data_IF_894701947176
#
_entry.id   IF_894701947176
#
_cell.length_a   1.000
_cell.length_b   1.000
_cell.length_c   1.000
_cell.angle_alpha   90.00
_cell.angle_beta   90.00
_cell.angle_gamma   90.00
#
_symmetry.space_group_name_H-M   'P 1'
#
loop_
_entity.id
_entity.type
_entity.pdbx_description
1 polymer ?
#
# COMPACT_ATOMS: atom_id res chain seq x y z
N UNK A 1 4.34 -9.47 -5.41
CA UNK A 1 4.50 -9.36 -4.24
C UNK A 1 5.31 -8.85 -3.10
N UNK A 2 6.08 -7.74 -2.52
CA UNK A 2 7.00 -7.55 -1.93
C UNK A 2 6.45 -7.21 -0.49
N UNK A 3 7.04 -7.54 0.11
CA UNK A 3 7.13 -7.41 1.45
C UNK A 3 8.02 -6.38 2.16
N UNK A 4 7.30 -5.58 3.27
CA UNK A 4 8.04 -4.18 3.29
C UNK A 4 7.72 -3.83 4.95
N UNK A 5 8.84 -3.57 5.82
CA UNK A 5 8.71 -3.09 7.00
C UNK A 5 8.34 -1.46 7.01
N UNK A 6 7.58 -0.82 8.41
CA UNK A 6 6.95 0.39 8.59
C UNK A 6 7.88 1.01 7.97
N UNK A 7 9.16 1.23 9.10
CA UNK A 7 10.33 1.81 8.74
C UNK A 7 10.65 2.57 7.17
N UNK A 8 10.43 1.23 6.63
CA UNK A 8 10.93 1.13 5.49
C UNK A 8 10.57 1.82 4.28
N UNK A 9 8.94 1.38 4.33
CA UNK A 9 7.62 2.14 3.80
C UNK A 9 7.71 3.54 3.94
N UNK A 10 7.86 4.27 5.52
CA UNK A 10 7.69 5.10 5.76
C UNK A 10 9.00 5.91 4.87
N UNK A 11 10.26 5.74 4.99
CA UNK A 11 11.41 6.43 4.46
C UNK A 11 11.33 6.43 2.96
N UNK A 12 10.66 5.50 2.15
CA UNK A 12 10.46 5.13 0.89
C UNK A 12 9.28 5.42 0.06
N UNK A 13 7.88 6.20 1.06
CA UNK A 13 6.65 6.31 0.88
C UNK A 13 6.09 6.35 -0.60
N UNK A 14 6.73 7.45 -1.41
CA UNK A 14 6.20 7.99 -2.62
C UNK A 14 6.60 6.54 -3.50
N UNK A 15 7.91 6.18 -3.39
CA UNK A 15 8.38 4.93 -4.21
C UNK A 15 7.20 3.96 -4.12
N UNK A 16 7.15 3.21 -3.08
CA UNK A 16 6.09 2.28 -2.77
C UNK A 16 4.23 2.66 -3.28
N UNK A 17 3.98 3.86 -3.25
CA UNK A 17 2.98 3.96 -3.74
C UNK A 17 2.79 3.87 -4.85
N UNK A 18 4.18 4.09 -5.35
CA UNK A 18 3.63 4.23 -6.98
C UNK A 18 4.13 3.23 -7.89
N UNK A 19 4.60 2.15 -6.95
CA UNK A 19 4.89 0.73 -7.29
C UNK A 19 3.69 -0.27 -7.04
N UNK A 20 2.30 0.99 -6.08
CA UNK A 20 1.24 0.10 -5.74
C UNK A 20 -0.11 0.45 -7.00
N UNK A 21 0.36 1.69 -7.34
CA UNK A 21 -0.73 2.52 -7.89
C UNK A 21 -0.20 1.72 -9.98
N UNK A 22 0.99 1.26 -9.70
CA UNK A 22 0.80 0.51 -11.30
C UNK A 22 0.82 -0.86 -11.27
N UNK A 23 0.16 -1.27 -10.26
CA UNK A 23 -0.64 -3.01 -9.93
C UNK A 23 0.20 -3.99 -9.20
N UNK A 24 1.57 -3.35 -8.27
CA UNK A 24 1.96 -4.78 -7.21
C UNK A 24 1.28 -4.25 -5.93
N UNK A 25 1.68 -5.19 -5.80
CA UNK A 25 1.03 -5.35 -4.31
C UNK A 25 2.13 -5.59 -3.24
N UNK A 26 2.13 -4.53 -2.14
CA UNK A 26 2.79 -4.52 -0.97
C UNK A 26 2.46 -5.19 0.53
N UNK A 27 2.89 -6.18 0.96
CA UNK A 27 2.58 -6.09 2.07
C UNK A 27 3.62 -5.23 2.67
N UNK A 28 3.04 -4.58 3.95
CA UNK A 28 3.74 -4.22 5.37
C UNK A 28 3.62 -4.69 6.50
N UNK A 29 5.04 -4.86 6.75
CA UNK A 29 5.24 -5.88 8.41
C UNK A 29 6.03 -5.13 9.44
N UNK A 30 5.46 -5.33 10.38
CA UNK A 30 6.01 -4.80 11.64
C UNK A 30 6.47 -5.93 12.69
N UNK A 31 7.38 -5.93 13.37
CA UNK A 31 7.76 -6.85 13.87
C UNK A 31 7.63 -8.29 13.36
N UNK A 32 7.80 -8.86 12.20
CA UNK A 32 8.02 -9.83 11.77
C UNK A 32 6.19 -10.52 11.26
N UNK A 33 5.25 -9.56 11.26
CA UNK A 33 3.67 -9.69 11.46
C UNK A 33 3.32 -9.01 9.93
N UNK A 34 2.57 -9.23 9.32
CA UNK A 34 1.87 -8.50 8.23
C UNK A 34 1.01 -8.04 8.68
N UNK A 35 0.91 -6.45 8.60
CA UNK A 35 -0.32 -5.31 9.40
C UNK A 35 -0.82 -4.91 8.07
N UNK A 36 -0.27 -4.40 7.27
CA UNK A 36 -1.45 -3.95 6.14
C UNK A 36 -1.17 -4.68 4.87
N UNK A 37 -1.34 -4.23 3.82
CA UNK A 37 -1.63 -4.26 2.55
C UNK A 37 -1.84 -3.24 1.54
N UNK A 38 -0.61 -2.52 1.06
CA UNK A 38 -0.53 -1.97 -0.11
C UNK A 38 -1.13 -2.24 -1.51
N UNK A 39 -1.86 -1.57 -2.25
CA UNK A 39 -2.63 -1.96 -3.62
C UNK A 39 -2.88 -1.19 -4.31
N UNK A 40 -3.10 -1.01 -5.25
CA UNK A 40 -4.18 -0.60 -6.38
C UNK A 40 -5.41 -0.37 -6.13
N UNK A 41 -5.85 1.06 -6.12
CA UNK A 41 -7.79 1.14 -5.86
C UNK A 41 -8.03 0.83 -7.08
N UNK A 42 -9.43 -0.04 -7.03
CA UNK A 42 -9.65 -0.74 -8.06
C UNK A 42 -10.69 0.35 -8.79
N UNK A 43 -11.60 0.73 -8.12
CA UNK A 43 -12.56 1.62 -8.08
C UNK A 43 -12.65 2.93 -6.87
N UNK A 44 -11.83 3.93 -7.66
CA UNK A 44 -11.60 5.19 -6.37
C UNK A 44 -13.02 5.55 -6.70
N UNK A 45 -13.53 6.13 -7.62
CA UNK A 45 -14.96 7.21 -7.96
C UNK A 45 -16.14 6.49 -6.63
N UNK A 46 -16.10 4.84 -6.38
CA UNK A 46 -17.29 4.53 -5.98
C UNK A 46 -16.98 4.69 -4.35
N UNK A 47 -15.86 4.31 -4.01
CA UNK A 47 -14.90 4.70 -2.68
C UNK A 47 -15.19 6.26 -2.04
N UNK A 48 -14.88 7.17 -3.15
CA UNK A 48 -14.85 8.53 -2.83
C UNK A 48 -16.30 9.14 -2.32
N UNK A 49 -17.03 8.50 -3.35
CA UNK A 49 -18.93 8.81 -3.28
C UNK A 49 -19.34 8.20 -1.83
N UNK A 50 -18.75 6.90 -1.23
CA UNK A 50 -18.69 6.30 -0.01
C UNK A 50 -18.58 7.16 1.09
N UNK A 51 -17.37 7.74 0.85
CA UNK A 51 -16.90 8.55 2.01
C UNK A 51 -17.70 9.97 2.14
N UNK A 52 -18.41 10.19 1.44
CA UNK A 52 -19.14 11.71 1.42
C UNK A 52 -20.32 11.09 1.85
#
# INVERSE_FOLDING_TARGET
MHEVNVSELRNHLPQYLARAESGEEILVTRRGRVIARLSAARDTRAEAKRQL
#
